data_IF_513550060370
#
_entry.id   IF_513550060370
#
_cell.length_a   1.000
_cell.length_b   1.000
_cell.length_c   1.000
_cell.angle_alpha   90.00
_cell.angle_beta   90.00
_cell.angle_gamma   90.00
#
_symmetry.space_group_name_H-M   'P 1'
#
loop_
_entity.id
_entity.type
_entity.pdbx_description
1 polymer ?
#
# COMPACT_ATOMS: atom_id res chain seq x y z
N UNK A 1 -6.51 -26.99 -23.75
CA UNK A 1 -7.02 -25.91 -23.44
C UNK A 1 -6.45 -26.53 -21.40
N UNK A 2 -5.20 -26.17 -21.64
CA UNK A 2 -4.94 -26.49 -20.36
C UNK A 2 -3.86 -25.70 -19.38
N UNK A 3 -3.40 -24.53 -20.80
CA UNK A 3 -2.50 -23.85 -20.22
C UNK A 3 -2.70 -22.54 -18.82
N UNK A 4 -4.12 -22.30 -19.14
CA UNK A 4 -4.60 -21.16 -18.22
C UNK A 4 -5.09 -21.08 -16.48
N UNK A 5 -4.34 -21.84 -15.83
CA UNK A 5 -4.51 -22.84 -14.41
C UNK A 5 -3.28 -22.23 -13.64
N UNK A 6 -1.81 -21.98 -14.32
CA UNK A 6 -0.91 -21.50 -13.45
C UNK A 6 -0.75 -19.94 -13.05
N UNK A 7 -1.00 -19.10 -13.78
CA UNK A 7 -1.07 -17.68 -13.32
C UNK A 7 -2.28 -17.21 -12.23
N UNK A 8 -3.14 -17.98 -12.12
CA UNK A 8 -3.87 -17.26 -10.74
C UNK A 8 -3.89 -17.27 -9.73
N UNK A 9 -2.87 -17.97 -8.88
CA UNK A 9 -2.52 -17.70 -7.55
C UNK A 9 -1.50 -16.80 -6.92
N UNK A 10 -0.76 -16.40 -8.18
CA UNK A 10 0.23 -15.69 -7.90
C UNK A 10 -0.41 -14.32 -8.27
N UNK A 11 -1.64 -13.83 -7.94
CA UNK A 11 -2.15 -12.52 -8.70
C UNK A 11 -3.05 -12.03 -7.32
N UNK A 12 -3.57 -13.18 -6.64
CA UNK A 12 -4.49 -13.03 -5.66
C UNK A 12 -3.56 -12.80 -4.82
N UNK A 13 -2.36 -12.95 -4.28
CA UNK A 13 -0.99 -12.71 -3.42
C UNK A 13 -0.63 -11.39 -3.84
N UNK A 14 -0.46 -10.82 -4.70
CA UNK A 14 -0.30 -9.72 -4.90
C UNK A 14 -1.53 -8.50 -4.46
N UNK A 15 -2.60 -8.38 -4.69
CA UNK A 15 -3.66 -8.05 -4.18
C UNK A 15 -3.81 -8.38 -2.59
N UNK A 16 -3.42 -8.89 -2.39
CA UNK A 16 -3.51 -9.79 -0.60
C UNK A 16 -2.23 -8.60 0.13
N UNK A 17 -1.40 -8.79 -0.65
CA UNK A 17 0.05 -8.63 0.08
C UNK A 17 -0.41 -6.48 -0.04
N UNK A 18 -0.74 -6.10 -0.68
CA UNK A 18 -0.95 -4.52 -1.13
C UNK A 18 -2.04 -4.39 0.13
N UNK A 19 -3.20 -4.70 0.10
CA UNK A 19 -4.03 -4.46 1.33
C UNK A 19 -3.66 -4.76 2.56
N UNK A 20 -2.58 -6.16 3.27
CA UNK A 20 -2.06 -6.03 4.16
C UNK A 20 -1.32 -4.89 4.53
N UNK A 21 -0.12 -4.43 3.54
CA UNK A 21 0.59 -3.30 3.43
C UNK A 21 -0.50 -1.69 3.73
N UNK A 22 -1.82 -1.89 3.40
CA UNK A 22 -2.24 -1.13 3.73
C UNK A 22 -2.71 -0.40 4.98
N UNK A 23 -3.36 -2.08 5.50
CA UNK A 23 -3.70 -1.89 6.67
C UNK A 23 -2.74 -1.65 7.77
N UNK A 24 -1.10 -1.90 7.21
CA UNK A 24 -0.22 -2.35 8.71
C UNK A 24 0.42 -0.83 8.53
N UNK A 25 0.10 0.00 7.48
CA UNK A 25 0.57 1.16 7.39
C UNK A 25 -0.79 1.82 8.23
N UNK A 26 -1.84 2.07 8.29
CA UNK A 26 -3.10 2.28 8.93
C UNK A 26 -2.67 1.82 10.30
N UNK A 27 -2.01 0.73 11.47
CA UNK A 27 -1.94 0.82 12.28
C UNK A 27 -0.83 1.21 12.42
N UNK A 28 0.55 1.26 11.73
CA UNK A 28 1.42 2.20 12.13
C UNK A 28 1.01 3.71 12.46
N UNK A 29 0.17 4.01 11.50
CA UNK A 29 -0.68 5.44 11.86
C UNK A 29 -1.01 5.84 13.37
N UNK A 30 -1.80 4.94 13.58
CA UNK A 30 -2.38 4.72 15.42
C UNK A 30 -1.03 5.16 16.18
N UNK A 31 -0.12 4.08 16.36
CA UNK A 31 1.29 4.63 16.63
C UNK A 31 1.87 5.70 16.87
N UNK A 32 1.85 7.08 15.51
CA UNK A 32 2.23 7.67 15.49
C UNK A 32 1.12 8.85 16.80
N UNK A 33 0.17 8.51 16.21
CA UNK A 33 -1.27 9.40 16.85
C UNK A 33 -1.50 9.69 18.29
N UNK A 34 -1.05 8.10 19.08
CA UNK A 34 -0.73 8.05 20.33
C UNK A 34 0.50 8.44 20.84
N UNK A 35 1.67 8.44 20.49
CA UNK A 35 3.14 8.67 20.82
C UNK A 35 3.60 9.89 20.28
N UNK A 36 3.16 10.53 18.94
CA UNK A 36 3.59 11.82 18.87
C UNK A 36 4.96 11.38 18.13
N UNK A 37 5.66 10.19 18.06
CA UNK A 37 6.92 10.21 17.38
C UNK A 37 6.97 10.40 16.02
N UNK A 38 7.79 11.27 15.40
CA UNK A 38 7.52 11.20 14.05
C UNK A 38 8.61 9.98 13.51
N UNK A 39 9.12 9.28 13.98
CA UNK A 39 9.31 7.32 13.52
C UNK A 39 8.05 6.68 12.89
N UNK A 40 7.35 6.65 13.76
CA UNK A 40 6.16 5.85 13.35
C UNK A 40 5.00 6.93 12.37
N UNK A 41 5.34 7.93 12.17
CA UNK A 41 4.81 8.31 10.86
C UNK A 41 5.55 8.31 9.84
N UNK A 42 6.96 8.31 9.91
CA UNK A 42 7.72 7.69 8.53
C UNK A 42 7.70 6.42 8.15
N UNK A 43 7.27 5.39 9.67
CA UNK A 43 7.37 3.87 9.12
C UNK A 43 5.84 3.47 7.82
N UNK A 44 5.18 4.75 8.47
CA UNK A 44 3.77 4.40 7.82
C UNK A 44 4.09 4.94 6.86
N UNK A 45 4.20 5.77 6.16
CA UNK A 45 4.51 6.51 5.28
C UNK A 45 4.64 5.97 4.16
N UNK A 46 6.30 4.98 4.58
CA UNK A 46 6.82 4.28 3.94
C UNK A 46 6.21 2.81 3.45
N UNK A 47 5.53 2.29 4.51
CA UNK A 47 4.67 1.24 4.43
C UNK A 47 3.48 1.36 3.43
N UNK A 48 2.82 2.42 3.25
CA UNK A 48 1.69 3.10 2.54
C UNK A 48 2.32 3.01 1.13
N UNK A 49 3.35 3.81 0.87
CA UNK A 49 3.96 4.19 -0.09
C UNK A 49 4.53 2.63 -0.94
N UNK A 50 4.88 1.80 0.13
CA UNK A 50 5.34 -0.14 -0.96
C UNK A 50 3.73 -0.51 -1.50
N UNK A 51 2.59 -0.46 -0.65
CA UNK A 51 1.90 -1.15 -1.03
C UNK A 51 0.91 -0.22 -1.85
N UNK A 52 1.06 0.81 -2.02
CA UNK A 52 0.84 1.93 -3.22
C UNK A 52 1.32 0.97 -4.35
N UNK A 53 2.76 1.10 -4.15
CA UNK A 53 3.41 0.20 -5.78
C UNK A 53 2.91 -0.94 -5.90
N UNK A 54 2.88 -1.83 -5.26
CA UNK A 54 2.14 -3.47 -5.65
C UNK A 54 0.92 -3.59 -5.59
N UNK A 55 -0.13 -2.14 -4.99
CA UNK A 55 -1.19 -2.00 -5.86
C UNK A 55 -1.61 -1.48 -6.90
N UNK A 56 -0.69 -0.72 -7.38
CA UNK A 56 -0.73 -0.57 -9.12
C UNK A 56 -0.34 -1.76 -9.24
N UNK A 57 1.24 -2.19 -9.14
CA UNK A 57 1.10 -3.56 -10.09
C UNK A 57 0.61 -4.77 -10.18
N UNK A 58 -0.45 -4.64 -9.02
CA UNK A 58 -1.53 -5.73 -9.44
C UNK A 58 -2.62 -5.01 -9.98
N UNK A 59 -2.76 -4.04 -10.65
CA UNK A 59 -3.98 -3.86 -10.92
C UNK A 59 -3.38 -4.01 -12.61
N UNK A 60 -2.47 -3.69 -13.04
CA UNK A 60 -1.77 -3.33 -13.99
C UNK A 60 -2.02 -5.35 -14.27
N UNK A 61 -1.32 -6.07 -13.89
CA UNK A 61 -1.03 -7.51 -14.11
C UNK A 61 -2.43 -8.14 -14.07
N UNK A 62 -3.25 -7.47 -13.25
CA UNK A 62 -4.59 -8.23 -13.27
C UNK A 62 -5.79 -7.67 -14.35
N UNK A 63 -5.99 -6.58 -15.22
CA UNK A 63 -5.73 -6.56 -16.36
C UNK A 63 -5.49 -7.44 -17.12
N UNK A 64 -4.66 -7.26 -17.25
CA UNK A 64 -3.80 -8.10 -19.01
C UNK A 64 -4.28 -9.38 -18.61
N UNK A 65 -4.46 -9.84 -17.38
CA UNK A 65 -5.16 -11.61 -16.85
C UNK A 65 -6.29 -11.31 -17.18
N UNK A 66 -6.95 -10.70 -17.25
CA UNK A 66 -8.50 -10.44 -17.38
C UNK A 66 -8.77 -10.01 -18.84
N UNK A 67 -8.03 -9.73 -19.81
CA UNK A 67 -7.85 -9.88 -21.16
C UNK A 67 -7.59 -11.47 -21.44
N UNK A 68 -6.63 -12.14 -20.60
CA UNK A 68 -6.62 -12.82 -21.74
C UNK A 68 -7.45 -13.92 -20.88
N UNK A 69 -7.80 -14.17 -19.57
CA UNK A 69 -9.00 -14.90 -19.44
C UNK A 69 -10.57 -14.88 -19.50
N UNK A 70 -11.02 -13.49 -19.85
CA UNK A 70 -12.62 -13.11 -19.65
C UNK A 70 -12.77 -12.58 -21.25
N UNK A 71 -11.30 -12.16 -22.06
CA UNK A 71 -11.62 -11.36 -23.76
C UNK A 71 -11.71 -9.66 -22.97
N UNK A 72 -12.03 -8.92 -21.53
CA UNK A 72 -12.34 -7.89 -21.52
C UNK A 72 -11.01 -7.41 -20.70
N UNK A 73 -10.19 -6.11 -20.86
CA UNK A 73 -9.46 -5.75 -20.07
C UNK A 73 -9.52 -5.07 -18.54
N UNK A 74 -11.13 -4.91 -18.27
CA UNK A 74 -11.67 -4.50 -17.13
C UNK A 74 -13.25 -4.99 -17.12
N UNK A 75 -14.00 -5.49 -15.54
CA UNK A 75 -14.84 -5.94 -15.83
C UNK A 75 -15.81 -4.63 -14.49
N UNK A 76 -16.31 -3.90 -15.14
CA UNK A 76 -16.89 -2.86 -13.89
C UNK A 76 -18.22 -3.59 -12.95
N UNK A 77 -18.48 -4.36 -13.38
CA UNK A 77 -19.87 -5.22 -12.92
C UNK A 77 -19.10 -6.00 -11.72
N UNK A 78 -17.86 -6.40 -11.92
CA UNK A 78 -17.25 -7.11 -10.79
C UNK A 78 -17.09 -6.33 -9.54
N UNK A 79 -17.82 -6.58 -8.43
CA UNK A 79 -17.38 -5.98 -7.27
C UNK A 79 -15.85 -6.08 -6.45
N UNK A 80 -15.40 -7.14 -6.73
CA UNK A 80 -13.59 -7.26 -6.08
C UNK A 80 -13.03 -6.34 -6.88
N UNK A 81 -13.16 -6.27 -8.33
CA UNK A 81 -12.00 -5.70 -9.16
C UNK A 81 -12.44 -4.14 -8.68
N UNK A 82 -13.68 -3.47 -8.92
CA UNK A 82 -13.87 -2.20 -8.40
C UNK A 82 -13.71 -1.76 -7.41
N UNK A 83 -13.83 -2.95 -6.10
CA UNK A 83 -13.75 -2.43 -4.96
C UNK A 83 -12.05 -2.11 -4.27
N UNK A 84 -11.41 -3.19 -5.36
CA UNK A 84 -9.67 -2.88 -5.11
C UNK A 84 -9.33 -1.52 -5.68
N UNK A 85 -9.93 -0.94 -7.26
CA UNK A 85 -9.37 0.48 -7.54
C UNK A 85 -9.96 1.41 -6.53
N UNK A 86 -10.74 1.05 -5.99
CA UNK A 86 -11.28 2.13 -4.80
C UNK A 86 -10.09 2.42 -3.97
N UNK A 87 -10.16 1.43 -3.60
CA UNK A 87 -9.13 1.09 -2.20
C UNK A 87 -7.52 1.67 -2.57
N UNK A 88 -7.25 1.42 -3.74
CA UNK A 88 -6.14 1.65 -4.61
C UNK A 88 -5.74 3.02 -4.42
N UNK A 89 -6.99 4.15 -5.22
CA UNK A 89 -7.65 5.20 -5.56
C UNK A 89 -7.76 5.99 -4.11
N UNK A 90 -8.28 5.20 -2.83
CA UNK A 90 -8.21 6.18 -1.72
C UNK A 90 -6.76 6.30 -0.99
N UNK A 91 -5.91 5.36 -1.62
CA UNK A 91 -4.34 5.50 -1.23
C UNK A 91 -3.29 6.16 -1.96
N UNK A 92 -3.52 6.40 -3.56
CA UNK A 92 -2.93 6.97 -3.53
C UNK A 92 -3.24 8.89 -3.45
N UNK A 93 -4.31 8.93 -2.73
CA UNK A 93 -4.93 10.78 -2.47
C UNK A 93 -4.30 10.78 -1.42
N UNK A 94 -3.24 10.00 -0.74
CA UNK A 94 -2.69 10.25 0.62
C UNK A 94 -1.17 10.86 0.14
N UNK A 95 -0.77 10.65 -0.88
CA UNK A 95 0.62 11.40 -1.76
C UNK A 95 0.26 12.83 -1.67
N UNK A 96 -0.37 13.62 -1.96
CA UNK A 96 -0.76 14.81 -2.75
C UNK A 96 -1.32 15.62 -1.09
N UNK A 97 -1.93 14.62 -0.64
CA UNK A 97 -2.46 15.22 1.12
C UNK A 97 -1.06 15.72 1.27
N UNK A 98 -0.40 14.76 1.47
CA UNK A 98 1.12 14.63 2.71
C UNK A 98 1.53 15.88 1.91
N UNK A 99 1.43 15.80 0.76
CA UNK A 99 2.32 17.28 -0.39
C UNK A 99 1.96 18.85 0.02
N UNK A 100 0.82 18.57 -0.06
CA UNK A 100 -0.27 19.99 0.27
C UNK A 100 0.19 20.64 1.55
N UNK A 101 0.64 20.32 2.38
CA UNK A 101 0.38 20.64 4.02
C UNK A 101 2.50 20.73 3.85
N UNK A 102 2.18 22.05 4.01
CA UNK A 102 3.36 22.82 4.14
C UNK A 102 4.52 22.56 5.81
N UNK A 103 3.33 22.81 6.78
CA UNK A 103 3.64 22.73 8.22
C UNK A 103 3.84 21.34 8.84
N UNK A 104 5.33 20.94 8.94
CA UNK A 104 5.51 18.99 9.28
C UNK A 104 5.20 18.15 10.81
N UNK A 105 4.60 19.46 11.45
CA UNK A 105 3.69 18.76 12.23
C UNK A 105 2.07 18.56 12.14
N UNK A 106 1.69 19.47 11.44
CA UNK A 106 -0.12 19.45 10.85
C UNK A 106 0.04 18.72 9.44
N UNK A 107 1.30 18.32 8.99
CA UNK A 107 1.41 17.25 7.86
C UNK A 107 0.94 15.91 8.50
N UNK A 108 2.26 15.50 9.25
CA UNK A 108 1.90 14.30 10.01
C UNK A 108 1.02 13.77 10.92
N UNK A 109 0.30 14.74 11.13
CA UNK A 109 -0.65 14.47 11.91
C UNK A 109 -2.30 14.22 10.96
N UNK A 110 -2.62 15.38 10.13
CA UNK A 110 -3.43 14.88 8.59
C UNK A 110 -3.40 13.93 8.24
N UNK A 111 -1.81 13.39 7.67
CA UNK A 111 -2.04 11.80 6.97
C UNK A 111 -1.43 11.23 7.85
N UNK A 112 -1.23 11.09 9.21
CA UNK A 112 -1.75 9.82 10.16
C UNK A 112 -3.17 9.77 10.37
N UNK A 113 -4.17 10.31 10.72
CA UNK A 113 -5.49 10.27 10.64
C UNK A 113 -6.11 9.95 9.86
N UNK A 114 -6.07 10.38 7.90
CA UNK A 114 -6.31 9.74 6.55
C UNK A 114 -5.64 8.32 6.74
N UNK A 115 -4.42 7.89 6.97
CA UNK A 115 -3.82 6.65 7.05
C UNK A 115 -4.86 5.79 7.85
N UNK A 116 -5.34 6.12 9.29
CA UNK A 116 -5.80 5.42 9.96
C UNK A 116 -7.58 5.02 9.20
N UNK A 117 -8.23 6.30 8.73
CA UNK A 117 -9.73 6.38 8.42
C UNK A 117 -9.53 5.19 7.03
N UNK A 118 -8.34 5.15 5.98
CA UNK A 118 -8.64 4.23 4.68
C UNK A 118 -7.56 3.26 5.43
N UNK A 119 -7.26 3.21 6.13
CA UNK A 119 -7.32 1.01 6.72
C UNK A 119 -7.97 0.89 7.39
N UNK A 120 -9.12 1.55 8.07
CA UNK A 120 -9.94 1.00 8.36
C UNK A 120 -11.30 0.69 7.15
N UNK A 121 -11.17 1.62 6.42
CA UNK A 121 -11.93 1.39 5.04
C UNK A 121 -11.83 -0.39 4.07
N UNK A 122 -10.33 -0.70 4.00
CA UNK A 122 -10.03 -1.76 3.28
C UNK A 122 -10.78 -2.92 4.19
N UNK A 123 -10.63 -3.42 5.62
CA UNK A 123 -11.57 -4.20 5.95
C UNK A 123 -12.94 -3.96 5.91
N UNK A 124 -13.87 -3.14 6.05
CA UNK A 124 -15.06 -2.60 5.73
C UNK A 124 -15.40 -3.15 4.06
N UNK A 125 -14.94 -2.72 3.36
CA UNK A 125 -14.77 -2.81 1.73
C UNK A 125 -14.79 -4.33 1.49
N UNK A 126 -14.05 -5.13 2.34
CA UNK A 126 -13.86 -6.99 2.27
C UNK A 126 -15.02 -7.35 2.49
N UNK A 127 -15.65 -6.75 3.63
CA UNK A 127 -16.90 -7.40 4.06
C UNK A 127 -18.25 -7.17 3.00
N UNK A 128 -18.01 -6.12 2.58
CA UNK A 128 -19.10 -5.78 1.81
C UNK A 128 -19.27 -6.42 0.14
N UNK A 129 -17.70 -6.61 -0.10
CA UNK A 129 -17.35 -7.67 -1.22
C UNK A 129 -18.09 -8.61 -0.77
N UNK A 130 -17.66 -9.34 0.26
CA UNK A 130 -18.01 -10.61 0.47
C UNK A 130 -19.69 -10.49 0.42
N UNK A 131 -20.15 -9.83 0.79
CA UNK A 131 -21.94 -9.79 0.71
C UNK A 131 -22.65 -9.43 -0.52
N UNK A 132 -21.49 -8.76 -1.14
CA UNK A 132 -22.21 -8.57 -3.04
C UNK A 132 -21.99 -10.16 -3.35
N UNK A 133 -22.82 -10.08 -4.56
CA UNK A 133 -22.77 -11.32 -5.25
C UNK A 133 -21.62 -10.79 -6.38
N UNK A 134 -20.93 -12.75 -6.49
CA UNK A 134 -20.02 -12.70 -7.62
C UNK A 134 -20.35 -12.52 -8.99
N UNK A 135 -19.86 -11.93 -10.04
CA UNK A 135 -20.18 -11.53 -11.47
C UNK A 135 -19.16 -12.47 -12.39
N UNK A 136 -18.08 -12.63 -12.10
CA UNK A 136 -16.96 -13.27 -13.21
C UNK A 136 -15.93 -14.38 -12.44
N UNK A 137 -15.52 -13.43 -10.99
CA UNK A 137 -14.55 -13.62 -10.14
C UNK A 137 -14.75 -14.76 -9.46
N UNK A 138 -14.04 -15.86 -9.41
CA UNK A 138 -14.64 -17.25 -8.87
C UNK A 138 -13.69 -16.83 -7.55
N UNK A 139 -14.07 -16.61 -6.52
CA UNK A 139 -14.11 -16.70 -4.92
C UNK A 139 -13.08 -17.92 -4.59
N UNK A 140 -12.02 -17.71 -4.04
CA UNK A 140 -10.94 -19.00 -3.94
C UNK A 140 -10.84 -19.15 -2.50
N UNK A 141 -10.98 -18.08 -1.87
CA UNK A 141 -11.00 -18.28 -0.46
C UNK A 141 -12.25 -18.37 0.03
N UNK A 142 -13.13 -19.28 0.58
CA UNK A 142 -14.20 -19.74 1.44
C UNK A 142 -13.91 -19.37 3.16
N UNK A 143 -14.87 -19.33 3.62
CA UNK A 143 -15.15 -20.03 5.66
C UNK A 143 -14.90 -21.28 5.48
N UNK A 144 -15.60 -21.96 5.08
CA UNK A 144 -15.96 -23.96 4.83
C UNK A 144 -14.41 -24.32 3.97
N UNK A 145 -13.36 -23.42 4.19
CA UNK A 145 -12.20 -23.60 3.30
C UNK A 145 -11.87 -23.39 1.77
N UNK A 146 -10.48 -23.66 1.41
CA UNK A 146 -10.61 -22.90 -0.45
C UNK A 146 -10.71 -24.30 -1.35
N UNK A 147 -11.73 -23.63 -2.54
CA UNK A 147 -12.04 -24.72 -3.25
C UNK A 147 -10.57 -24.66 -4.27
N UNK A 148 -8.84 -24.82 -3.32
CA UNK A 148 -8.11 -24.97 -4.20
C UNK A 148 -7.62 -26.25 -4.60
N UNK A 149 -7.54 -27.04 -5.51
CA UNK A 149 -6.46 -28.30 -5.43
C UNK A 149 -5.64 -28.29 -4.70
N UNK A 150 -4.91 -29.38 -4.13
CA UNK A 150 -3.22 -29.31 -3.07
C UNK A 150 -2.13 -28.25 -3.43
N UNK A 151 -2.34 -29.12 -4.96
CA UNK A 151 -0.85 -28.60 -5.32
C UNK A 151 -0.81 -27.05 -5.92
N UNK A 152 -2.06 -26.39 -6.41
CA UNK A 152 -2.77 -25.39 -6.07
C UNK A 152 -2.40 -24.05 -4.94
N UNK A 153 -2.88 -24.68 -3.89
CA UNK A 153 -2.72 -24.01 -2.83
C UNK A 153 -1.41 -23.94 -1.64
N UNK A 154 -0.23 -24.73 -2.26
CA UNK A 154 1.15 -25.03 -1.83
C UNK A 154 1.94 -24.04 -2.77
N UNK A 155 1.54 -23.64 -4.23
CA UNK A 155 1.73 -22.51 -4.52
C UNK A 155 1.38 -20.94 -4.60
N UNK A 156 0.41 -21.08 -3.82
CA UNK A 156 -0.65 -20.11 -3.25
C UNK A 156 0.06 -19.58 -2.34
N UNK A 157 0.64 -20.19 -0.88
CA UNK A 157 1.45 -20.19 -0.05
C UNK A 157 3.00 -19.72 -0.18
N UNK A 158 3.76 -20.53 -1.02
CA UNK A 158 5.13 -20.20 -1.18
C UNK A 158 4.61 -18.88 -2.08
N UNK A 159 4.10 -18.07 -3.11
CA UNK A 159 4.07 -17.39 -3.83
C UNK A 159 3.75 -16.25 -2.73
N UNK A 160 2.82 -16.28 -1.78
CA UNK A 160 2.21 -15.57 -0.75
C UNK A 160 4.04 -15.08 -0.07
N UNK A 161 4.52 -15.65 1.01
CA UNK A 161 5.61 -15.60 1.59
C UNK A 161 6.52 -14.90 0.70
N UNK A 162 6.51 -15.47 -0.59
CA UNK A 162 7.90 -14.58 -1.36
C UNK A 162 7.70 -13.34 -1.79
N UNK A 163 6.31 -13.17 -1.83
CA UNK A 163 5.79 -11.68 -1.99
C UNK A 163 5.63 -10.86 -0.79
N UNK A 164 5.23 -11.47 0.37
CA UNK A 164 5.77 -10.98 1.71
C UNK A 164 6.81 -10.58 2.29
N UNK A 165 7.97 -11.37 1.93
CA UNK A 165 9.54 -11.32 1.96
C UNK A 165 10.08 -9.97 1.31
N UNK A 166 9.38 -10.08 0.09
CA UNK A 166 10.15 -8.90 -1.31
C UNK A 166 9.49 -7.34 -0.40
N UNK A 167 8.11 -7.29 -0.15
CA UNK A 167 7.52 -6.45 0.56
C UNK A 167 7.99 -5.94 1.76
N UNK A 168 8.65 -6.34 2.64
CA UNK A 168 9.82 -6.45 3.97
C UNK A 168 10.67 -5.84 4.04
N UNK A 169 11.28 -6.74 2.71
CA UNK A 169 12.94 -6.32 2.28
C UNK A 169 13.20 -5.09 1.81
N UNK A 170 11.96 -4.65 0.76
CA UNK A 170 11.76 -3.35 -0.25
C UNK A 170 11.33 -2.40 0.75
N UNK A 171 10.49 -2.26 1.95
CA UNK A 171 10.22 -1.35 3.12
C UNK A 171 11.55 -1.14 3.87
N UNK A 172 12.03 -2.01 4.65
CA UNK A 172 13.20 -1.89 5.65
C UNK A 172 14.62 -1.39 3.81
N UNK A 173 14.45 -1.66 2.86
CA UNK A 173 15.49 -0.67 2.64
C UNK A 173 15.19 0.45 2.20
N UNK A 174 14.00 1.04 1.54
CA UNK A 174 13.61 2.52 1.93
C UNK A 174 13.40 3.03 3.15
N UNK A 175 13.62 2.49 3.85
CA UNK A 175 13.80 2.98 5.72
C UNK A 175 14.73 3.28 5.42
N UNK A 176 15.91 2.16 5.53
CA UNK A 176 17.11 2.34 5.29
C UNK A 176 17.95 3.89 5.37
N UNK A 177 17.71 3.83 3.48
CA UNK A 177 17.77 4.99 2.43
C UNK A 177 17.20 6.34 3.13
N UNK A 178 16.05 6.57 3.69
CA UNK A 178 15.47 7.53 4.52
C UNK A 178 16.08 7.65 5.17
N UNK A 179 16.89 7.36 6.25
CA UNK A 179 17.62 7.64 7.61
C UNK A 179 18.94 7.96 6.85
N UNK A 180 19.60 7.32 5.96
CA UNK A 180 20.82 7.73 5.75
C UNK A 180 20.75 9.03 5.34
N UNK A 181 19.68 9.42 4.17
CA UNK A 181 19.72 10.77 3.65
C UNK A 181 19.18 11.75 4.70
N UNK A 182 18.72 11.59 5.89
CA UNK A 182 18.30 12.30 7.01
C UNK A 182 19.87 12.43 7.49
N UNK A 183 20.66 11.53 7.79
CA UNK A 183 22.17 11.73 8.53
C UNK A 183 22.46 12.49 8.16
N UNK A 184 23.07 12.27 6.52
CA UNK A 184 23.54 13.14 5.61
C UNK A 184 22.84 14.88 5.70
N UNK A 185 21.91 15.09 5.72
CA UNK A 185 21.25 16.40 5.84
C UNK A 185 21.74 16.75 7.54
N UNK A 186 21.64 16.21 8.38
CA UNK A 186 21.97 16.65 9.58
C UNK A 186 23.43 17.11 9.46
N UNK A 187 24.25 15.72 9.01
CA UNK A 187 25.97 16.44 8.91
C UNK A 187 26.23 17.86 8.20
N UNK A 188 25.24 17.70 7.05
CA UNK A 188 25.29 18.98 6.05
C UNK A 188 25.23 20.16 6.96
N UNK A 189 24.01 19.89 7.94
CA UNK A 189 23.85 21.62 8.50
C UNK A 189 25.18 21.92 9.56
N UNK A 190 25.27 20.81 9.98
CA UNK A 190 26.18 20.81 11.02
C UNK A 190 27.90 21.17 10.66
N UNK A 191 28.23 21.42 9.36
CA UNK A 191 28.99 21.49 8.83
C UNK A 191 29.20 22.72 7.86
N UNK A 192 27.77 22.78 7.70
CA UNK A 192 28.04 24.01 6.75
C UNK A 192 27.01 25.61 7.29
N UNK A 193 26.80 25.01 7.92
CA UNK A 193 25.44 26.24 8.40
C UNK A 193 24.16 25.74 7.78
N UNK A 194 23.25 26.46 8.36
CA UNK A 194 21.53 26.32 8.07
C UNK A 194 21.36 26.55 6.49
N UNK A 195 22.15 27.95 6.11
CA UNK A 195 21.91 28.65 4.52
C UNK A 195 22.63 27.98 3.76
N UNK A 196 23.30 26.71 3.79
CA UNK A 196 23.77 26.08 2.65
C UNK A 196 22.65 24.78 2.34
N UNK A 197 21.49 24.39 2.89
CA UNK A 197 20.22 23.76 2.61
C UNK A 197 19.72 24.19 1.95
N UNK A 198 19.23 23.99 0.58
CA UNK A 198 17.83 24.47 -0.67
C UNK A 198 17.27 24.25 0.20
N UNK A 199 16.06 25.43 0.23
CA UNK A 199 14.64 25.22 0.48
C UNK A 199 14.69 25.03 2.17
N UNK A 200 15.38 25.85 2.79
CA UNK A 200 14.91 26.44 4.38
C UNK A 200 15.84 27.55 4.42
N UNK A 201 15.54 28.48 3.38
CA UNK A 201 16.10 29.79 3.24
C UNK A 201 14.89 30.65 3.14
N UNK A 202 14.20 31.65 4.15
CA UNK A 202 13.37 32.55 4.38
C UNK A 202 12.03 32.59 5.07
N UNK A 203 12.44 31.89 6.60
CA UNK A 203 11.18 32.74 6.89
C UNK A 203 11.83 34.27 7.09
N UNK A 204 11.04 35.50 6.48
CA UNK A 204 11.09 36.72 6.96
C UNK A 204 11.01 37.15 7.99
N UNK A 205 11.70 37.59 8.47
CA UNK A 205 12.34 38.31 9.97
C UNK A 205 11.26 39.05 10.03
N UNK A 206 10.71 39.50 10.86
CA UNK A 206 9.81 40.77 11.36
C UNK A 206 9.61 42.05 11.33
N UNK A 207 9.68 42.24 10.32
CA UNK A 207 10.06 44.12 10.70
C UNK A 207 8.95 45.00 11.56
#
# INVERSE_FOLDING_TARGET
>A
MRACSLSSPARSCRSTSSLCGFIFGGALAIGHLRTGDRRWDMRSYVAIHMALIFGVGALITGSIWAKASWGHWWVWNEPTLVSFLIVVLLFATYQPLRFAIEDPMLQARYASVFAVVAGAFVPLNFIAVRLAQQYVHPRVLTLAGGNLPGSMRLTFLISLVGITLLYVTLWKYEMSAKNARMQVRRLRRTLLGDDAVPGYGRSAAPS
#
